data_IF_812068883104
#
_entry.id   IF_812068883104
#
_cell.length_a   1.000
_cell.length_b   1.000
_cell.length_c   1.000
_cell.angle_alpha   90.00
_cell.angle_beta   90.00
_cell.angle_gamma   90.00
#
_symmetry.space_group_name_H-M   'P 1'
#
loop_
_entity.id
_entity.type
_entity.pdbx_description
1 polymer ?
#
# COMPACT_ATOMS: atom_id res chain seq x y z
N UNK A 1 17.28 -11.85 6.37
CA UNK A 1 18.06 -10.37 6.13
C UNK A 1 18.54 -10.05 6.66
N UNK A 2 19.37 -10.73 7.77
CA UNK A 2 20.75 -10.27 8.03
C UNK A 2 22.09 -10.29 7.39
N UNK A 3 22.22 -11.47 6.83
CA UNK A 3 23.18 -11.39 6.22
C UNK A 3 23.46 -10.89 4.84
N UNK A 4 21.98 -10.78 4.21
CA UNK A 4 22.17 -9.79 2.85
C UNK A 4 22.20 -8.11 3.68
N UNK A 5 21.69 -7.65 4.58
CA UNK A 5 22.26 -6.59 4.97
C UNK A 5 23.43 -6.08 5.41
N UNK A 6 24.07 -7.18 6.23
CA UNK A 6 25.62 -7.40 6.35
C UNK A 6 26.60 -6.76 5.47
N UNK A 7 26.04 -7.69 4.01
CA UNK A 7 26.79 -7.47 2.77
C UNK A 7 26.70 -6.21 2.53
N UNK A 8 25.36 -5.82 2.09
CA UNK A 8 24.99 -4.40 1.28
C UNK A 8 25.50 -3.16 2.15
N UNK A 9 25.43 -3.61 3.64
CA UNK A 9 26.18 -2.20 4.28
C UNK A 9 27.54 -1.97 4.83
N UNK A 10 28.25 -2.92 4.16
CA UNK A 10 29.62 -3.06 4.18
C UNK A 10 30.39 -1.89 3.53
N UNK A 11 31.41 -1.28 4.37
CA UNK A 11 32.23 0.16 3.88
C UNK A 11 31.25 0.91 3.81
N UNK A 12 30.01 1.24 4.15
CA UNK A 12 28.65 2.53 3.66
C UNK A 12 29.27 3.45 5.47
N UNK A 13 29.65 2.48 6.48
CA UNK A 13 29.69 3.94 7.70
C UNK A 13 28.07 3.50 8.23
N UNK A 14 27.44 2.85 7.70
CA UNK A 14 25.59 2.44 8.48
C UNK A 14 26.03 1.50 9.54
N UNK A 15 25.44 1.40 10.68
CA UNK A 15 26.06 0.47 11.57
C UNK A 15 24.74 0.02 11.44
N UNK A 16 24.40 -1.76 11.29
CA UNK A 16 23.45 -2.58 10.69
C UNK A 16 22.92 -3.14 12.79
N UNK A 17 21.36 -3.05 13.21
CA UNK A 17 20.90 -3.38 14.30
C UNK A 17 20.48 -4.36 14.27
N UNK A 18 20.67 -6.01 14.30
CA UNK A 18 19.59 -6.49 13.88
C UNK A 18 18.81 -6.84 15.44
N UNK A 19 17.44 -6.74 14.95
CA UNK A 19 16.46 -6.42 15.04
C UNK A 19 15.72 -8.12 15.76
N UNK A 20 15.61 -7.73 17.19
CA UNK A 20 14.80 -9.23 18.00
C UNK A 20 15.97 -10.64 18.33
N UNK A 21 17.38 -10.03 18.03
CA UNK A 21 18.12 -10.72 18.41
C UNK A 21 18.20 -10.20 20.37
N UNK A 22 18.91 -10.53 21.34
CA UNK A 22 19.24 -10.22 22.72
C UNK A 22 20.40 -9.31 22.52
N UNK A 23 19.72 -8.42 23.62
CA UNK A 23 20.57 -6.98 23.87
C UNK A 23 20.60 -6.12 22.47
N UNK A 24 19.94 -6.30 21.35
CA UNK A 24 19.60 -5.00 20.46
C UNK A 24 17.92 -4.53 20.51
N UNK A 25 18.29 -2.86 20.87
CA UNK A 25 17.05 -2.69 20.99
C UNK A 25 16.27 -1.93 20.16
N UNK A 26 15.05 -2.00 20.57
CA UNK A 26 13.57 -1.57 19.57
C UNK A 26 14.08 -0.09 18.98
N UNK A 27 13.67 0.24 17.79
CA UNK A 27 13.60 1.86 17.36
C UNK A 27 13.60 2.91 18.48
N UNK A 28 12.43 2.18 19.24
CA UNK A 28 11.61 3.10 20.11
C UNK A 28 12.48 3.25 21.69
N UNK A 29 12.95 2.17 21.91
CA UNK A 29 14.07 2.24 22.85
C UNK A 29 15.90 2.86 22.47
N UNK A 30 16.08 2.58 21.48
CA UNK A 30 17.27 3.40 21.00
C UNK A 30 16.79 5.04 20.87
N UNK A 31 15.47 5.10 20.45
CA UNK A 31 15.19 6.52 20.38
C UNK A 31 14.92 7.48 21.75
N UNK A 32 14.65 5.97 22.69
CA UNK A 32 14.33 6.76 23.98
C UNK A 32 15.58 7.20 24.98
N UNK A 33 16.54 6.18 24.72
CA UNK A 33 18.27 6.02 25.25
C UNK A 33 18.74 7.41 24.42
N UNK A 34 18.95 7.96 23.02
CA UNK A 34 20.06 8.59 22.60
C UNK A 34 19.42 9.86 22.29
N UNK A 35 18.38 10.30 22.27
CA UNK A 35 17.38 11.92 22.70
C UNK A 35 17.77 12.12 23.79
N UNK A 36 18.13 13.54 23.72
CA UNK A 36 17.80 14.30 24.67
C UNK A 36 16.91 14.54 25.34
N UNK A 37 16.50 15.14 27.12
CA UNK A 37 15.53 15.81 27.25
C UNK A 37 14.56 16.40 26.68
N UNK A 38 13.60 16.85 26.52
CA UNK A 38 12.69 18.18 25.82
C UNK A 38 13.09 18.47 24.68
N UNK A 39 13.68 17.16 23.88
CA UNK A 39 14.27 17.42 22.58
C UNK A 39 12.93 17.20 21.68
N UNK A 40 13.08 17.88 20.44
CA UNK A 40 12.02 17.23 19.07
C UNK A 40 12.35 15.95 18.07
N UNK A 41 11.56 14.98 18.13
CA UNK A 41 11.51 13.47 16.95
C UNK A 41 10.70 14.56 15.82
N UNK A 42 11.41 14.44 14.24
CA UNK A 42 10.88 14.89 13.61
C UNK A 42 10.77 13.80 12.33
N UNK A 43 9.40 13.38 11.97
CA UNK A 43 9.38 12.76 10.82
C UNK A 43 8.33 13.28 9.37
N UNK A 44 7.73 12.84 8.58
CA UNK A 44 6.63 13.35 7.87
C UNK A 44 5.47 12.44 8.33
N UNK A 45 4.35 13.04 8.60
CA UNK A 45 3.23 12.44 9.30
C UNK A 45 2.87 11.49 7.69
N UNK A 46 3.32 11.93 6.87
CA UNK A 46 2.15 11.41 5.66
C UNK A 46 2.89 9.64 5.36
N UNK A 47 3.65 9.39 5.74
CA UNK A 47 4.74 8.64 5.62
C UNK A 47 4.57 7.39 6.91
N UNK A 48 4.25 8.15 8.34
CA UNK A 48 4.11 7.20 9.55
C UNK A 48 2.91 6.86 9.61
N UNK A 49 2.59 5.39 9.94
CA UNK A 49 0.93 5.09 10.73
C UNK A 49 0.99 5.84 11.42
N UNK A 50 -0.94 6.32 12.10
CA UNK A 50 -1.13 6.35 13.26
C UNK A 50 -0.79 5.78 14.55
N UNK A 51 -0.90 4.01 14.40
CA UNK A 51 -0.51 3.46 15.19
C UNK A 51 0.99 3.14 15.78
N UNK A 52 1.86 3.77 14.78
CA UNK A 52 3.52 3.88 14.79
C UNK A 52 3.83 5.05 15.70
N UNK A 53 3.43 6.29 14.93
CA UNK A 53 3.28 7.58 15.42
C UNK A 53 2.72 8.02 17.29
N UNK A 54 1.85 7.67 17.24
CA UNK A 54 1.36 7.25 18.48
C UNK A 54 1.93 6.93 19.74
N UNK A 55 2.65 5.58 19.33
CA UNK A 55 3.48 4.73 20.08
C UNK A 55 4.86 5.36 20.25
N UNK A 56 5.10 5.88 18.98
CA UNK A 56 6.16 6.54 19.28
C UNK A 56 6.15 7.82 20.02
N UNK A 57 4.63 8.60 20.27
CA UNK A 57 5.16 10.18 21.04
C UNK A 57 4.42 9.55 22.62
N UNK A 58 3.80 8.31 22.79
CA UNK A 58 3.13 8.14 24.16
C UNK A 58 4.75 7.94 24.81
N UNK A 59 5.46 7.29 24.01
CA UNK A 59 6.60 6.62 24.63
C UNK A 59 7.93 7.51 24.92
N UNK A 60 8.01 8.73 24.17
CA UNK A 60 8.73 9.30 24.27
C UNK A 60 8.48 10.60 25.14
N UNK A 61 7.06 10.88 25.47
CA UNK A 61 6.90 11.88 26.61
C UNK A 61 7.40 11.68 27.59
N UNK A 62 7.15 10.31 27.90
CA UNK A 62 7.84 10.84 29.50
C UNK A 62 9.47 10.94 29.63
N UNK A 63 10.04 11.47 28.77
CA UNK A 63 11.54 12.14 28.48
C UNK A 63 11.32 13.41 28.22
N UNK A 64 10.05 14.19 28.23
CA UNK A 64 9.49 15.03 27.69
C UNK A 64 10.32 15.96 26.50
N UNK A 65 10.15 14.87 25.32
CA UNK A 65 10.21 14.74 23.95
C UNK A 65 9.31 14.80 23.14
N UNK A 66 9.05 16.32 22.41
CA UNK A 66 8.19 16.39 21.44
C UNK A 66 7.93 15.82 19.87
N UNK A 67 6.36 15.65 19.06
CA UNK A 67 6.90 14.78 18.12
C UNK A 67 6.42 16.10 17.05
N UNK A 68 7.40 16.28 15.84
CA UNK A 68 6.70 17.61 14.72
C UNK A 68 7.04 16.10 13.74
N UNK A 69 5.76 16.39 13.24
CA UNK A 69 5.20 15.48 11.87
C UNK A 69 5.12 16.18 10.70
N UNK A 70 4.86 17.29 10.63
CA UNK A 70 4.91 18.33 9.31
C UNK A 70 5.72 18.92 8.15
N UNK A 71 6.97 18.37 8.41
CA UNK A 71 7.80 18.92 7.36
C UNK A 71 8.61 16.86 6.91
N UNK A 72 8.37 17.39 5.76
CA UNK A 72 9.70 16.30 5.05
C UNK A 72 10.63 16.60 4.47
N UNK A 73 11.56 15.99 6.02
CA UNK A 73 13.20 16.29 6.02
C UNK A 73 13.88 15.81 5.08
N UNK A 74 13.03 14.19 4.56
CA UNK A 74 14.10 13.99 3.21
C UNK A 74 14.05 14.73 2.04
N UNK A 75 12.94 15.24 1.46
CA UNK A 75 12.65 16.08 0.55
C UNK A 75 13.41 17.56 0.59
N UNK A 76 14.14 17.94 1.83
CA UNK A 76 15.40 18.76 1.31
C UNK A 76 16.43 18.66 1.37
N UNK A 77 17.09 16.96 1.15
CA UNK A 77 18.29 16.58 1.01
C UNK A 77 18.23 15.77 -0.21
N UNK A 78 16.98 15.33 -0.71
CA UNK A 78 17.12 14.64 -1.82
C UNK A 78 16.51 15.12 -3.05
N UNK A 79 17.38 15.92 -3.86
CA UNK A 79 17.45 17.27 -4.77
C UNK A 79 17.04 15.68 -6.35
N UNK A 80 17.40 14.94 -6.45
CA UNK A 80 17.01 14.07 -7.60
C UNK A 80 15.60 12.97 -7.50
N UNK A 81 14.71 13.25 -6.05
CA UNK A 81 13.39 12.78 -6.26
C UNK A 81 12.69 12.42 -6.80
N UNK A 82 11.94 11.36 -7.34
CA UNK A 82 11.32 11.03 -8.48
C UNK A 82 9.91 11.49 -8.86
N UNK A 83 8.94 12.17 -9.26
CA UNK A 83 8.13 12.48 -9.16
C UNK A 83 7.21 11.42 -9.11
N UNK A 84 5.72 11.73 -8.28
CA UNK A 84 4.74 11.02 -8.38
C UNK A 84 4.31 10.21 -9.45
N UNK A 85 3.92 8.86 -10.10
CA UNK A 85 3.46 8.33 -11.27
C UNK A 85 2.68 9.33 -11.52
N UNK A 86 1.86 8.87 -12.82
CA UNK A 86 1.52 9.82 -13.95
C UNK A 86 0.24 8.63 -14.68
N UNK A 87 0.81 7.50 -14.98
CA UNK A 87 -0.01 6.83 -15.55
C UNK A 87 -1.19 7.03 -15.30
N UNK A 88 -2.35 6.40 -16.02
CA UNK A 88 -3.91 6.42 -15.94
C UNK A 88 -4.69 4.96 -15.68
N UNK A 89 -5.50 5.20 -14.93
CA UNK A 89 -6.36 4.56 -13.96
C UNK A 89 -7.28 3.63 -15.04
N UNK A 90 -7.19 2.26 -14.87
CA UNK A 90 -8.37 1.81 -15.35
C UNK A 90 -9.49 1.19 -14.97
N UNK A 91 -10.77 0.64 -15.18
CA UNK A 91 -11.73 0.26 -14.43
C UNK A 91 -11.24 -1.17 -14.62
N UNK A 92 -11.90 -2.33 -13.21
CA UNK A 92 -11.59 -3.40 -13.42
C UNK A 92 -13.52 -3.78 -13.70
N UNK A 93 -13.42 -4.67 -15.07
CA UNK A 93 -14.86 -4.75 -14.77
C UNK A 93 -15.62 -5.76 -13.78
N UNK A 94 -16.97 -5.81 -14.18
CA UNK A 94 -17.70 -6.88 -13.16
C UNK A 94 -17.06 -8.25 -13.74
N UNK A 95 -16.95 -8.44 -14.60
CA UNK A 95 -17.05 -9.75 -15.08
C UNK A 95 -15.49 -10.22 -14.35
N UNK A 96 -14.96 -9.71 -13.76
CA UNK A 96 -13.81 -9.78 -13.00
C UNK A 96 -13.84 -9.88 -11.67
N UNK A 97 -14.28 -8.54 -11.61
CA UNK A 97 -14.44 -8.27 -9.47
C UNK A 97 -15.81 -9.28 -8.69
N UNK A 98 -16.58 -9.49 -9.79
CA UNK A 98 -17.99 -10.27 -9.36
C UNK A 98 -18.77 -9.17 -8.62
N UNK A 99 -18.75 -7.82 -8.18
CA UNK A 99 -19.50 -7.05 -7.42
C UNK A 99 -19.20 -5.60 -8.16
N UNK A 100 -19.98 -4.82 -7.85
CA UNK A 100 -20.19 -3.30 -8.82
C UNK A 100 -19.80 -2.68 -7.49
N UNK A 101 -19.14 -1.14 -7.58
CA UNK A 101 -18.99 -0.52 -6.64
C UNK A 101 -20.38 -0.18 -5.95
N UNK A 102 -21.36 0.30 -6.36
CA UNK A 102 -22.39 0.80 -5.70
C UNK A 102 -22.97 -0.39 -4.65
N UNK A 103 -22.71 -1.60 -4.98
CA UNK A 103 -22.91 -2.96 -3.94
C UNK A 103 -21.79 -2.92 -2.78
N UNK A 104 -20.55 -2.78 -3.17
CA UNK A 104 -19.45 -2.55 -2.45
C UNK A 104 -19.74 -1.68 -1.48
N UNK A 105 -20.18 -0.13 -1.70
CA UNK A 105 -20.20 0.99 -1.42
C UNK A 105 -21.45 0.84 -0.45
N UNK A 106 -22.49 -0.23 -0.63
CA UNK A 106 -23.87 -0.72 0.00
C UNK A 106 -23.21 -1.23 1.46
N UNK A 107 -22.96 -1.73 1.27
CA UNK A 107 -22.21 -2.79 2.46
C UNK A 107 -21.66 -1.98 3.22
N UNK A 108 -20.73 -1.00 3.02
CA UNK A 108 -19.53 -0.57 4.18
C UNK A 108 -20.24 0.70 4.63
N UNK A 109 -21.52 1.21 3.65
CA UNK A 109 -22.30 2.03 4.84
C UNK A 109 -23.11 1.35 5.47
N UNK A 110 -23.62 0.35 5.41
CA UNK A 110 -24.37 -1.00 6.32
C UNK A 110 -23.15 -1.00 7.83
N UNK A 111 -21.90 -1.48 7.40
CA UNK A 111 -21.33 -1.29 8.85
C UNK A 111 -20.93 -0.11 9.20
N UNK A 112 -20.78 1.00 8.43
CA UNK A 112 -21.04 2.73 9.31
C UNK A 112 -22.11 3.22 10.47
N UNK A 113 -23.35 2.26 9.26
CA UNK A 113 -24.51 2.91 10.13
C UNK A 113 -24.65 1.65 11.74
N UNK A 114 -24.42 0.45 11.81
CA UNK A 114 -24.18 -0.42 12.75
C UNK A 114 -23.36 -0.25 14.10
N UNK A 115 -22.51 0.72 13.37
CA UNK A 115 -21.41 1.38 14.07
C UNK A 115 -21.20 2.83 14.72
N UNK A 116 -22.38 3.24 14.05
CA UNK A 116 -22.85 4.59 13.94
C UNK A 116 -22.14 5.65 14.17
N UNK A 117 -20.82 5.58 12.94
CA UNK A 117 -20.09 5.80 12.07
C UNK A 117 -21.02 6.86 11.06
N UNK A 118 -20.64 8.50 11.08
CA UNK A 118 -21.22 8.94 10.00
C UNK A 118 -20.54 9.05 8.67
N UNK A 119 -19.05 9.26 9.04
CA UNK A 119 -17.34 9.46 8.01
C UNK A 119 -16.83 8.11 8.30
N UNK A 120 -16.16 7.57 6.90
CA UNK A 120 -14.93 6.60 6.59
C UNK A 120 -13.89 6.96 6.38
N UNK A 121 -12.64 7.11 6.51
CA UNK A 121 -11.44 7.34 5.63
C UNK A 121 -11.05 6.13 5.42
N UNK A 122 -10.26 6.16 4.28
CA UNK A 122 -9.92 5.07 3.64
C UNK A 122 -8.68 5.65 2.66
N UNK A 123 -7.47 5.21 3.55
CA UNK A 123 -6.09 5.56 3.00
C UNK A 123 -5.55 4.18 1.98
N UNK A 124 -5.66 2.79 2.34
CA UNK A 124 -5.13 1.43 2.57
C UNK A 124 -5.23 1.56 0.45
N UNK A 125 -4.51 1.66 -0.13
CA UNK A 125 -4.87 1.42 -1.77
C UNK A 125 -5.59 0.35 -2.29
N UNK A 126 -5.00 -0.41 -1.30
CA UNK A 126 -5.48 -2.30 -2.07
C UNK A 126 -7.25 -1.97 -2.10
N UNK A 127 -7.68 -1.43 -0.57
CA UNK A 127 -9.25 -0.95 -0.05
C UNK A 127 -9.87 -0.26 -1.23
N UNK A 128 -9.04 0.94 -1.45
CA UNK A 128 -9.60 1.75 -2.53
C UNK A 128 -9.70 1.36 -3.97
N UNK A 129 -8.81 0.41 -4.68
CA UNK A 129 -9.08 -0.10 -5.67
C UNK A 129 -10.12 -1.30 -5.61
N UNK A 130 -9.97 -2.37 -4.31
CA UNK A 130 -11.49 -3.04 -4.69
C UNK A 130 -12.73 -2.55 -4.61
N UNK A 131 -12.88 -1.04 -3.37
CA UNK A 131 -13.89 -0.38 -3.61
C UNK A 131 -14.75 0.26 -5.04
N UNK A 132 -13.61 0.81 -5.41
CA UNK A 132 -14.18 1.34 -6.28
C UNK A 132 -14.03 0.57 -7.88
N UNK A 133 -13.59 -0.76 -7.72
CA UNK A 133 -13.05 -0.63 -9.14
C UNK A 133 -11.96 -0.95 -9.83
N UNK A 134 -11.28 0.16 -9.34
CA UNK A 134 -10.15 1.37 -10.23
C UNK A 134 -8.85 0.17 -10.44
N UNK A 135 -8.20 0.36 -10.89
CA UNK A 135 -6.54 0.03 -10.90
C UNK A 135 -5.99 1.23 -12.19
N UNK A 136 -4.28 0.24 -11.31
CA UNK A 136 -3.51 1.05 -12.21
C UNK A 136 -2.01 0.98 -11.87
N UNK A 137 -1.08 1.64 -12.19
CA UNK A 137 0.77 1.14 -12.11
C UNK A 137 1.81 2.30 -11.03
N UNK A 138 0.80 2.79 -10.22
CA UNK A 138 1.74 3.64 -9.36
C UNK A 138 2.49 2.56 -8.15
N UNK A 139 2.61 1.52 -8.21
CA UNK A 139 3.45 0.66 -7.37
C UNK A 139 3.17 -0.49 -8.41
N UNK A 140 4.67 -1.24 -8.47
CA UNK A 140 5.16 -2.17 -9.26
C UNK A 140 4.80 -3.22 -8.98
N UNK A 141 4.18 -4.33 -10.10
CA UNK A 141 3.72 -5.05 -9.21
C UNK A 141 2.25 -5.42 -8.34
N UNK A 142 1.50 -4.44 -7.93
CA UNK A 142 0.25 -3.93 -7.24
C UNK A 142 -0.51 -3.49 -8.21
N UNK A 143 -1.40 -3.42 -8.73
CA UNK A 143 -1.77 -2.69 -9.69
C UNK A 143 -3.55 -1.76 -8.68
N UNK A 144 -2.72 -0.82 -8.43
CA UNK A 144 -3.37 0.40 -7.39
C UNK A 144 -2.87 1.75 -8.04
N UNK A 145 -3.69 2.70 -7.01
CA UNK A 145 -3.39 3.77 -7.64
C UNK A 145 -3.15 4.72 -6.59
N UNK A 146 -2.30 5.60 -6.12
CA UNK A 146 -2.33 6.81 -5.13
C UNK A 146 -3.14 7.09 -4.77
N UNK A 147 -4.48 7.22 -4.00
CA UNK A 147 -5.51 7.63 -3.11
C UNK A 147 -5.79 7.66 -1.88
N UNK A 148 -6.75 8.39 -1.77
CA UNK A 148 -7.21 8.63 -0.59
C UNK A 148 -9.33 8.21 -0.56
N UNK A 149 -9.71 7.96 0.10
CA UNK A 149 -11.07 7.99 0.07
C UNK A 149 -11.65 8.38 1.51
N UNK A 150 -13.24 9.42 1.07
CA UNK A 150 -13.75 9.51 2.82
C UNK A 150 -15.46 9.23 2.16
N UNK A 151 -15.66 8.72 2.72
CA UNK A 151 -17.18 8.02 2.61
C UNK A 151 -18.10 8.51 3.97
N UNK A 152 -19.14 9.55 3.14
CA UNK A 152 -20.09 9.73 4.20
C UNK A 152 -21.25 8.75 3.88
N UNK A 153 -22.14 8.73 4.94
CA UNK A 153 -23.54 8.25 4.67
C UNK A 153 -24.19 8.71 2.76
N UNK A 154 -24.26 9.72 2.83
CA UNK A 154 -24.93 10.29 1.56
C UNK A 154 -23.77 10.88 0.69
N UNK A 155 -22.89 11.04 0.67
CA UNK A 155 -21.50 11.53 -0.27
C UNK A 155 -19.99 10.26 -0.13
N UNK A 156 -19.42 10.43 -1.06
CA UNK A 156 -18.34 9.90 -1.49
C UNK A 156 -17.11 10.81 -2.05
N UNK A 157 -16.09 10.96 -1.99
CA UNK A 157 -15.10 12.03 -1.92
C UNK A 157 -13.87 10.82 -2.18
N UNK A 158 -13.23 10.43 -3.85
CA UNK A 158 -12.30 10.44 -4.21
C UNK A 158 -10.75 10.68 -4.35
N UNK A 159 -9.93 11.35 -3.57
CA UNK A 159 -8.39 11.91 -3.50
C UNK A 159 -7.87 11.53 -4.43
N UNK A 160 -7.22 11.80 -6.01
CA UNK A 160 -6.14 11.17 -7.16
C UNK A 160 -5.61 12.42 -7.45
N UNK A 161 -4.89 11.60 -8.29
CA UNK A 161 -4.31 12.94 -9.35
C UNK A 161 -5.62 12.90 -10.59
N UNK A 162 -6.05 14.06 -10.62
CA UNK A 162 -7.34 14.22 -11.54
C UNK A 162 -7.10 14.08 -13.07
N UNK A 163 -5.70 14.09 -13.27
CA UNK A 163 -4.94 13.54 -14.87
C UNK A 163 -5.23 12.40 -15.06
N UNK A 164 -5.28 11.06 -14.20
CA UNK A 164 -5.44 9.22 -14.08
C UNK A 164 -6.55 9.30 -14.35
N UNK A 165 -7.58 10.00 -14.10
CA UNK A 165 -9.43 9.29 -14.04
C UNK A 165 -10.08 9.73 -15.73
N UNK A 166 -9.54 8.61 -16.37
CA UNK A 166 -10.74 8.45 -17.61
C UNK A 166 -12.14 9.02 -17.54
N UNK A 167 -12.48 9.07 -19.00
CA UNK A 167 -14.09 9.21 -19.12
C UNK A 167 -14.66 7.98 -18.44
N UNK A 168 -14.56 6.93 -18.68
CA UNK A 168 -14.99 5.65 -18.11
C UNK A 168 -15.15 5.58 -16.74
N UNK A 169 -14.12 6.01 -16.15
CA UNK A 169 -13.98 5.98 -14.76
C UNK A 169 -14.62 7.11 -14.32
N UNK A 170 -14.97 8.41 -14.69
CA UNK A 170 -15.78 9.45 -14.61
C UNK A 170 -17.22 8.94 -14.41
N UNK A 171 -18.02 8.29 -15.88
CA UNK A 171 -18.86 8.00 -15.96
C UNK A 171 -19.05 6.98 -14.45
N UNK A 172 -18.70 5.62 -14.16
CA UNK A 172 -19.15 5.22 -13.69
C UNK A 172 -18.83 5.91 -12.24
N UNK A 173 -18.08 6.33 -11.72
CA UNK A 173 -17.86 6.95 -10.16
C UNK A 173 -19.28 8.32 -9.69
N UNK A 174 -19.71 8.59 -11.47
CA UNK A 174 -21.17 9.64 -11.01
C UNK A 174 -22.60 8.68 -11.26
N UNK A 175 -22.22 7.74 -11.36
CA UNK A 175 -23.51 6.80 -10.58
C UNK A 175 -23.80 7.21 -9.02
N UNK A 176 -22.90 7.23 -8.50
CA UNK A 176 -23.29 7.50 -7.10
C UNK A 176 -22.25 8.65 -6.32
N UNK A 177 -22.67 9.44 -7.24
CA UNK A 177 -22.33 11.11 -7.00
C UNK A 177 -20.76 11.37 -6.26
N UNK A 178 -20.02 10.91 -6.89
CA UNK A 178 -18.67 10.68 -6.40
C UNK A 178 -17.64 12.21 -7.14
N UNK A 179 -17.70 12.77 -5.83
CA UNK A 179 -16.76 13.35 -5.73
C UNK A 179 -14.93 13.49 -6.23
N UNK A 180 -14.79 13.87 -7.12
CA UNK A 180 -12.92 13.90 -7.45
C UNK A 180 -12.41 14.79 -7.41
N UNK A 181 -11.25 14.64 -6.15
CA UNK A 181 -11.01 15.82 -5.98
C UNK A 181 -9.19 15.46 -6.41
N UNK A 182 -8.29 16.89 -5.86
CA UNK A 182 -6.92 16.74 -6.24
C UNK A 182 -6.85 15.62 -5.22
N UNK A 183 -5.32 15.37 -5.25
CA UNK A 183 -4.50 13.96 -4.12
C UNK A 183 -4.45 14.64 -2.88
N UNK A 184 -3.92 15.81 -3.13
CA UNK A 184 -2.92 16.43 -1.67
C UNK A 184 -4.49 17.41 -1.00
N UNK A 185 -5.05 17.63 -1.35
CA UNK A 185 -6.72 18.27 -1.02
C UNK A 185 -7.48 17.64 0.17
N UNK A 186 -7.01 16.07 -0.11
CA UNK A 186 -7.40 15.59 1.45
C UNK A 186 -6.80 16.14 2.92
N UNK A 187 -5.79 16.25 2.99
CA UNK A 187 -5.54 17.22 4.25
C UNK A 187 -5.97 18.54 4.39
N UNK A 188 -6.78 19.21 3.57
CA UNK A 188 -7.22 20.25 3.88
C UNK A 188 -8.72 19.70 4.10
N UNK A 189 -9.45 18.78 3.63
CA UNK A 189 -10.74 18.24 3.83
C UNK A 189 -10.83 17.91 5.01
N UNK A 190 -9.87 17.16 5.37
CA UNK A 190 -10.35 16.64 6.46
C UNK A 190 -10.31 17.62 8.11
N UNK A 191 -9.53 18.56 7.87
CA UNK A 191 -9.35 19.51 9.05
C UNK A 191 -10.88 20.17 9.34
N UNK A 192 -11.72 20.05 7.57
CA UNK A 192 -12.90 20.71 7.89
C UNK A 192 -13.82 19.68 8.13
N UNK A 193 -14.12 18.23 8.65
CA UNK A 193 -14.85 17.66 8.88
C UNK A 193 -15.58 18.26 9.94
N UNK A 194 -17.10 18.35 10.01
CA UNK A 194 -17.97 19.29 11.15
C UNK A 194 -17.86 18.49 12.60
N UNK A 195 -18.17 18.91 13.28
CA UNK A 195 -17.85 18.65 15.39
C UNK A 195 -18.79 17.29 15.73
N UNK A 196 -20.23 17.24 14.66
CA UNK A 196 -21.21 16.84 15.10
C UNK A 196 -20.69 14.80 14.22
N UNK A 197 -19.87 14.75 13.64
CA UNK A 197 -19.34 13.51 12.34
C UNK A 197 -18.52 12.69 13.57
N UNK A 198 -19.03 11.47 13.25
CA UNK A 198 -18.66 10.13 13.66
C UNK A 198 -17.39 9.65 12.68
N UNK A 199 -15.91 9.50 13.22
CA UNK A 199 -15.45 9.03 12.22
C UNK A 199 -14.49 7.69 12.53
N UNK A 200 -15.17 6.92 11.06
CA UNK A 200 -14.45 5.56 11.72
C UNK A 200 -13.35 5.25 10.83
N UNK A 201 -11.88 5.04 11.19
CA UNK A 201 -10.64 4.95 11.24
C UNK A 201 -9.75 4.06 11.53
N UNK A 202 -9.00 2.99 10.42
CA UNK A 202 -8.32 2.17 10.96
C UNK A 202 -7.02 2.80 10.64
N UNK A 203 -6.37 3.08 12.51
CA UNK A 203 -5.03 3.94 12.71
C UNK A 203 -3.77 2.86 12.21
N UNK A 204 -4.16 1.44 11.67
CA UNK A 204 -2.94 0.94 10.67
C UNK A 204 -2.55 1.09 9.61
N UNK A 205 -3.47 1.64 8.56
CA UNK A 205 -3.78 1.58 7.90
C UNK A 205 -3.60 3.63 7.17
N UNK A 206 -4.35 4.41 8.34
CA UNK A 206 -4.16 5.97 7.99
C UNK A 206 -3.22 6.23 8.26
N UNK A 207 -2.62 7.22 7.52
CA UNK A 207 -1.21 8.12 8.10
C UNK A 207 -1.04 9.59 9.30
N UNK A 208 -0.45 9.41 9.93
CA UNK A 208 -0.49 10.10 11.15
C UNK A 208 -0.76 11.63 10.63
N UNK A 209 -0.39 12.27 9.74
CA UNK A 209 -1.22 13.61 9.26
C UNK A 209 -2.36 13.44 9.23
N UNK A 210 -2.94 12.74 8.69
CA UNK A 210 -4.49 12.59 7.99
C UNK A 210 -5.26 12.36 9.69
N UNK A 211 -4.90 11.69 10.31
CA UNK A 211 -5.22 11.67 12.15
C UNK A 211 -5.57 12.82 12.80
N UNK A 212 -4.02 13.54 12.89
CA UNK A 212 -3.96 14.76 13.30
C UNK A 212 -4.56 15.68 13.13
N UNK A 213 -5.24 15.65 11.63
CA UNK A 213 -6.18 16.89 10.89
C UNK A 213 -7.65 16.77 10.98
N UNK A 214 -7.25 15.65 11.59
CA UNK A 214 -9.76 15.63 12.25
C UNK A 214 -9.19 16.23 13.69
N UNK A 215 -10.49 17.31 13.49
CA UNK A 215 -10.67 18.29 14.70
C UNK A 215 -11.05 17.35 16.14
N UNK A 216 -10.08 18.07 17.34
CA UNK A 216 -9.78 17.10 18.20
C UNK A 216 -11.23 17.21 19.17
N UNK A 217 -12.10 17.84 18.22
CA UNK A 217 -13.81 17.38 19.53
C UNK A 217 -14.33 16.39 18.45
N UNK A 218 -14.04 15.91 17.54
CA UNK A 218 -14.87 15.14 16.07
C UNK A 218 -14.07 13.52 16.80
N UNK A 219 -15.42 12.77 17.39
CA UNK A 219 -15.34 11.40 17.73
C UNK A 219 -14.77 10.45 17.02
N UNK A 220 -13.94 9.63 17.26
CA UNK A 220 -13.49 8.74 16.21
C UNK A 220 -13.47 6.94 16.61
N UNK A 221 -13.97 6.44 15.77
CA UNK A 221 -14.38 4.53 15.90
C UNK A 221 -12.77 4.34 15.42
N UNK A 222 -12.05 4.01 16.07
CA UNK A 222 -10.59 3.35 15.69
C UNK A 222 -10.96 1.78 15.91
N UNK A 223 -11.03 1.04 14.55
CA UNK A 223 -11.23 -0.04 14.09
C UNK A 223 -10.75 -0.34 13.04
N UNK A 224 -10.91 -1.53 12.51
CA UNK A 224 -10.50 -2.21 11.29
C UNK A 224 -11.01 -1.46 10.04
N UNK A 225 -10.40 -1.45 9.04
CA UNK A 225 -11.70 -1.20 7.55
C UNK A 225 -12.25 -2.31 7.56
N UNK A 226 -13.46 -1.84 7.13
CA UNK A 226 -14.73 -3.10 6.94
C UNK A 226 -14.40 -3.59 5.72
N UNK A 227 -13.65 -2.89 4.65
CA UNK A 227 -13.00 -3.54 3.17
C UNK A 227 -12.03 -4.90 3.26
N UNK A 228 -11.50 -4.98 4.82
CA UNK A 228 -9.95 -5.59 4.56
C UNK A 228 -11.12 -6.82 4.20
N UNK A 229 -12.40 -7.53 5.78
CA UNK A 229 -13.17 -8.46 5.26
C UNK A 229 -13.40 -8.83 4.07
N UNK A 230 -14.32 -7.99 4.11
CA UNK A 230 -15.36 -8.09 2.63
C UNK A 230 -14.39 -8.27 1.42
N UNK A 231 -13.36 -8.38 1.09
CA UNK A 231 -11.99 -8.28 -0.18
C UNK A 231 -11.43 -9.95 0.41
N UNK A 232 -11.43 -10.06 1.55
CA UNK A 232 -10.80 -11.31 1.88
C UNK A 232 -11.75 -12.46 1.57
N UNK A 233 -13.24 -12.30 1.72
CA UNK A 233 -13.98 -13.59 1.43
C UNK A 233 -14.39 -12.76 0.00
N UNK A 234 -13.57 -14.18 -0.95
CA UNK A 234 -14.12 -13.48 -2.28
C UNK A 234 -15.52 -14.57 -2.88
N UNK A 235 -16.07 -13.71 -3.98
CA UNK A 235 -17.16 -14.02 -4.60
C UNK A 235 -16.88 -15.51 -5.92
N UNK A 236 -17.91 -16.05 -5.80
CA UNK A 236 -17.66 -17.43 -7.27
C UNK A 236 -16.74 -16.20 -8.73
N UNK A 237 -17.15 -15.30 -8.83
CA UNK A 237 -16.46 -15.08 -9.98
C UNK A 237 -15.11 -14.37 -10.22
N UNK A 238 -14.77 -13.89 -8.15
CA UNK A 238 -13.33 -13.84 -7.99
C UNK A 238 -12.75 -15.32 -8.18
N UNK A 239 -13.26 -16.02 -7.38
CA UNK A 239 -12.78 -17.35 -7.55
C UNK A 239 -12.89 -17.82 -9.04
N UNK A 240 -13.43 -18.17 -9.35
CA UNK A 240 -13.42 -18.44 -11.05
C UNK A 240 -12.42 -17.57 -11.85
N UNK A 241 -11.62 -16.14 -11.76
CA UNK A 241 -10.81 -15.58 -12.41
C UNK A 241 -9.93 -16.26 -11.66
N UNK A 242 -9.44 -16.41 -10.08
CA UNK A 242 -8.00 -16.40 -9.80
C UNK A 242 -7.97 -18.23 -9.64
N UNK A 243 -8.61 -18.82 -9.89
CA UNK A 243 -8.68 -20.32 -10.99
C UNK A 243 -8.27 -20.45 -11.90
N UNK A 244 -8.31 -19.50 -13.20
CA UNK A 244 -8.26 -19.70 -14.29
C UNK A 244 -7.06 -19.17 -14.68
N UNK A 245 -6.49 -17.83 -13.88
CA UNK A 245 -5.28 -17.09 -13.71
C UNK A 245 -4.54 -17.98 -13.33
N UNK A 246 -4.34 -18.89 -11.71
CA UNK A 246 -3.28 -19.87 -11.67
C UNK A 246 -2.95 -21.11 -12.56
N UNK A 247 -4.44 -21.71 -13.24
CA UNK A 247 -4.02 -22.51 -14.45
C UNK A 247 -2.72 -21.77 -15.49
N UNK A 248 -3.25 -20.53 -15.97
CA UNK A 248 -2.01 -19.91 -16.59
C UNK A 248 -0.62 -19.40 -16.09
N UNK A 249 -1.04 -19.27 -15.38
CA UNK A 249 0.65 -19.30 -14.75
C UNK A 249 1.24 -20.49 -14.42
N UNK A 250 0.62 -21.54 -14.08
CA UNK A 250 0.84 -23.31 -14.25
C UNK A 250 1.31 -23.79 -15.77
N UNK A 251 0.38 -23.04 -16.71
CA UNK A 251 1.09 -23.10 -17.73
C UNK A 251 2.38 -22.68 -18.50
N UNK A 252 2.72 -21.35 -18.08
CA UNK A 252 4.04 -20.55 -17.93
C UNK A 252 5.27 -21.49 -17.52
N UNK A 253 4.48 -21.85 -16.59
CA UNK A 253 5.80 -22.04 -14.98
C UNK A 253 6.34 -23.49 -15.95
N UNK A 254 5.20 -24.08 -16.48
CA UNK A 254 5.71 -25.64 -17.03
C UNK A 254 6.98 -25.78 -17.79
N UNK A 255 5.93 -24.70 -19.02
CA UNK A 255 7.40 -24.74 -19.93
C UNK A 255 8.55 -23.71 -19.60
N UNK A 256 8.41 -22.79 -18.63
CA UNK A 256 9.66 -22.90 -18.23
C UNK A 256 11.04 -23.68 -17.66
N UNK A 257 10.41 -24.49 -16.72
CA UNK A 257 10.84 -26.01 -16.42
C UNK A 257 11.72 -26.64 -17.40
N UNK A 258 10.70 -26.58 -18.67
CA UNK A 258 10.66 -27.70 -19.72
C UNK A 258 11.87 -26.97 -20.37
N UNK A 259 11.72 -25.58 -20.77
CA UNK A 259 13.40 -25.06 -21.04
C UNK A 259 14.41 -25.11 -20.22
N UNK A 260 14.35 -25.04 -19.07
CA UNK A 260 15.12 -24.81 -18.39
C UNK A 260 16.39 -26.42 -18.43
N UNK A 261 15.29 -27.28 -18.12
CA UNK A 261 16.08 -28.52 -17.91
C UNK A 261 16.37 -28.79 -19.38
N UNK A 262 15.67 -28.62 -20.15
CA UNK A 262 16.74 -28.90 -21.89
C UNK A 262 17.65 -27.79 -21.98
N UNK A 263 18.27 -26.96 -21.74
CA UNK A 263 19.18 -26.00 -21.79
C UNK A 263 20.02 -25.47 -20.67
N UNK A 264 20.14 -25.91 -19.93
CA UNK A 264 21.18 -26.16 -18.39
C UNK A 264 22.04 -26.57 -18.99
N UNK A 265 23.28 -26.00 -19.04
CA UNK A 265 24.67 -27.04 -18.95
C UNK A 265 24.83 -26.97 -20.49
N UNK A 266 23.94 -26.33 -21.54
CA UNK A 266 24.17 -26.38 -23.05
C UNK A 266 23.91 -24.34 -23.48
N UNK A 267 23.50 -23.78 -23.24
CA UNK A 267 23.68 -22.01 -22.87
C UNK A 267 23.93 -21.74 -21.38
N UNK A 268 24.08 -20.78 -21.78
CA UNK A 268 24.83 -19.44 -20.63
C UNK A 268 23.25 -19.13 -20.21
N UNK A 269 22.70 -19.50 -18.79
CA UNK A 269 21.83 -19.37 -18.42
C UNK A 269 22.49 -18.29 -16.66
N UNK A 270 21.93 -17.59 -16.32
CA UNK A 270 21.86 -16.38 -15.32
C UNK A 270 20.48 -16.17 -14.27
N UNK A 271 20.71 -16.45 -13.24
CA UNK A 271 19.59 -15.68 -12.56
C UNK A 271 18.52 -14.84 -13.18
N UNK A 272 19.19 -13.38 -13.87
CA UNK A 272 18.53 -12.45 -14.54
C UNK A 272 17.74 -13.27 -15.77
N UNK A 273 18.56 -14.07 -16.78
CA UNK A 273 17.77 -14.63 -17.60
C UNK A 273 16.65 -15.35 -17.69
N UNK A 274 17.01 -16.25 -16.62
CA UNK A 274 15.80 -17.16 -16.15
C UNK A 274 14.73 -16.36 -15.88
N UNK A 275 14.77 -15.27 -15.31
CA UNK A 275 13.72 -14.50 -14.66
C UNK A 275 12.91 -14.49 -15.72
N UNK A 276 13.59 -13.28 -16.40
CA UNK A 276 13.03 -13.26 -18.17
C UNK A 276 12.46 -14.16 -19.09
N UNK A 277 13.04 -15.25 -19.00
CA UNK A 277 12.04 -16.06 -19.43
C UNK A 277 11.18 -16.96 -19.16
N UNK A 278 11.18 -16.96 -17.69
CA UNK A 278 9.70 -16.67 -17.42
C UNK A 278 8.58 -15.94 -17.44
N UNK A 279 9.23 -14.60 -17.43
CA UNK A 279 7.60 -13.38 -17.66
C UNK A 279 7.82 -13.92 -18.98
N UNK A 280 8.29 -14.24 -19.87
CA UNK A 280 7.86 -14.44 -21.43
C UNK A 280 7.24 -15.08 -21.55
N UNK A 281 7.11 -16.81 -20.78
CA UNK A 281 6.26 -17.58 -20.95
C UNK A 281 4.67 -16.46 -20.76
N UNK A 282 4.71 -16.53 -19.67
CA UNK A 282 3.64 -15.62 -19.17
C UNK A 282 3.19 -14.49 -19.69
N UNK A 283 3.78 -14.18 -20.32
CA UNK A 283 3.32 -13.03 -21.78
C UNK A 283 2.66 -13.48 -22.78
N UNK A 284 2.89 -14.79 -23.02
CA UNK A 284 1.98 -15.56 -24.18
C UNK A 284 0.80 -16.15 -23.48
N UNK A 285 0.44 -16.25 -22.49
CA UNK A 285 -0.99 -16.21 -21.88
C UNK A 285 -1.60 -14.53 -22.51
N UNK A 286 -2.87 -15.28 -22.11
CA UNK A 286 -4.16 -14.26 -22.78
C UNK A 286 -4.55 -13.12 -21.43
N UNK A 287 -4.67 -11.98 -21.53
CA UNK A 287 -4.58 -10.96 -20.73
C UNK A 287 -3.48 -10.25 -19.67
N UNK A 288 -2.45 -11.31 -19.54
CA UNK A 288 -1.44 -10.79 -18.73
C UNK A 288 -1.31 -9.21 -18.73
N UNK A 289 -0.89 -8.71 -17.83
CA UNK A 289 -0.54 -7.39 -17.74
C UNK A 289 0.68 -7.58 -16.82
N UNK A 290 1.47 -7.71 -15.53
CA UNK A 290 2.63 -7.43 -15.16
C UNK A 290 2.62 -8.82 -14.21
N UNK A 291 3.58 -9.00 -14.00
CA UNK A 291 3.99 -10.38 -12.77
C UNK A 291 3.80 -9.54 -11.09
N UNK A 292 2.71 -10.18 -11.04
CA UNK A 292 1.99 -9.78 -9.57
C UNK A 292 3.12 -9.71 -8.71
N UNK A 293 4.52 -10.48 -8.27
CA UNK A 293 5.45 -10.21 -7.57
C UNK A 293 6.84 -10.31 -8.40
N UNK A 294 7.84 -10.21 -8.09
CA UNK A 294 9.12 -9.88 -8.92
C UNK A 294 9.33 -10.81 -8.25
N UNK A 295 10.11 -11.79 -9.44
CA UNK A 295 10.68 -13.47 -9.66
C UNK A 295 12.26 -13.35 -8.43
N UNK A 296 11.63 -13.91 -7.74
CA UNK A 296 13.24 -14.20 -7.11
C UNK A 296 13.98 -15.80 -7.46
N UNK A 297 15.11 -15.56 -8.31
CA UNK A 297 15.70 -16.31 -9.00
C UNK A 297 17.22 -16.80 -8.39
N UNK A 298 17.28 -17.54 -7.34
CA UNK A 298 18.88 -17.06 -6.92
C UNK A 298 19.25 -18.77 -6.89
N UNK A 299 20.34 -18.56 -6.83
CA UNK A 299 21.63 -19.71 -7.46
C UNK A 299 22.78 -19.82 -6.22
N UNK A 300 23.25 -21.13 -6.09
CA UNK A 300 24.15 -21.63 -5.13
C UNK A 300 23.97 -20.70 -3.87
N UNK A 301 24.66 -19.97 -2.97
CA UNK A 301 25.15 -19.06 -1.71
C UNK A 301 23.88 -18.14 -2.05
N UNK A 302 23.46 -17.69 -3.01
CA UNK A 302 22.18 -16.73 -3.32
C UNK A 302 21.12 -17.15 -2.70
N UNK A 303 21.06 -18.57 -2.83
CA UNK A 303 19.61 -19.08 -2.53
C UNK A 303 19.64 -19.24 -0.78
N UNK A 304 20.87 -18.82 -0.30
CA UNK A 304 20.15 -18.52 1.26
C UNK A 304 19.92 -17.22 1.55
N UNK A 305 19.69 -16.55 0.83
CA UNK A 305 19.20 -15.00 0.80
C UNK A 305 17.66 -14.56 0.39
N UNK A 306 16.76 -14.60 1.59
CA UNK A 306 15.34 -14.31 1.46
C UNK A 306 14.98 -13.37 1.09
N UNK A 307 15.28 -12.54 0.67
CA UNK A 307 15.24 -10.80 0.01
C UNK A 307 15.73 -11.01 -1.33
N UNK A 308 16.81 -11.70 -1.65
CA UNK A 308 17.08 -11.79 -3.00
C UNK A 308 17.24 -10.97 -4.31
N UNK A 309 17.84 -10.19 -4.59
CA UNK A 309 17.24 -9.31 -6.37
C UNK A 309 18.84 -9.84 -6.78
N UNK A 310 18.70 -10.56 -8.07
CA UNK A 310 19.80 -10.74 -9.01
C UNK A 310 20.09 -9.08 -9.61
N UNK A 311 21.77 -9.08 -9.67
CA UNK A 311 22.29 -7.48 -9.87
C UNK A 311 23.11 -7.87 -11.30
#
# INVERSE_FOLDING_TARGET
YFIQAEQELKDSGIKLFKMGEEGVPTIEEYLLEKLPKNSTLGFDGRVMSVKEGQSLANKLAFKGINIEYKYDLVNDIWEDRCSLPTEKAFLLGTEYSGESFSDKLSRIRAVMKEKKATTHILASLDDIAWLFNIRGRDVKSNPVVLSYAVISIDSVYLFIDKNKIGKDIRAELSKENVQIKGYEEVYEFIKNIDEDEVVLIDTSKVNYAIYNNIPSNVQKIEERNPSILFKSIKNEIELKNIRNSHIKDGVAFTKFMYWLKNNIGKIEITEISATQKLEEFRREQDKFIEPSFSTIAAYKDHAAMMHYSAT
#
